data_IF_831430681835
#
_entry.id   IF_831430681835
#
_cell.length_a   1.000
_cell.length_b   1.000
_cell.length_c   1.000
_cell.angle_alpha   90.00
_cell.angle_beta   90.00
_cell.angle_gamma   90.00
#
_symmetry.space_group_name_H-M   'P 1'
#
loop_
_entity.id
_entity.type
_entity.pdbx_description
1 polymer ?
#
# COMPACT_ATOMS: atom_id res chain seq x y z
N UNK A 1 22.33 -29.52 -31.64
CA UNK A 1 21.71 -28.14 -31.81
C UNK A 1 20.38 -28.03 -30.60
N UNK A 2 21.32 -27.66 -29.31
CA UNK A 2 20.51 -27.20 -28.36
C UNK A 2 21.04 -26.28 -27.78
N UNK A 3 19.85 -25.58 -27.27
CA UNK A 3 19.97 -23.72 -27.36
C UNK A 3 20.12 -24.12 -25.42
N UNK A 4 20.81 -23.03 -25.12
CA UNK A 4 21.15 -22.28 -24.44
C UNK A 4 20.31 -22.64 -22.93
N UNK A 5 21.21 -22.70 -21.66
CA UNK A 5 20.72 -22.87 -20.59
C UNK A 5 20.33 -21.03 -19.76
N UNK A 6 18.71 -21.46 -19.62
CA UNK A 6 18.25 -20.47 -18.77
C UNK A 6 18.86 -20.19 -17.49
N UNK A 7 20.00 -20.12 -17.00
CA UNK A 7 20.31 -20.26 -15.40
C UNK A 7 19.12 -19.26 -14.53
N UNK A 8 18.87 -20.32 -13.65
CA UNK A 8 17.45 -19.26 -12.89
C UNK A 8 18.20 -17.88 -12.43
N UNK A 9 19.84 -18.18 -11.77
CA UNK A 9 20.66 -16.83 -11.08
C UNK A 9 21.01 -15.51 -11.70
N UNK A 10 20.66 -15.55 -13.40
CA UNK A 10 20.94 -14.86 -13.64
C UNK A 10 20.10 -13.70 -13.77
N UNK A 11 18.87 -14.18 -13.76
CA UNK A 11 17.42 -13.58 -13.56
C UNK A 11 17.20 -12.97 -12.14
N UNK A 12 17.67 -13.08 -11.59
CA UNK A 12 17.92 -12.87 -10.13
C UNK A 12 18.71 -11.63 -9.61
N UNK A 13 19.80 -12.10 -9.80
CA UNK A 13 20.82 -10.88 -9.59
C UNK A 13 20.65 -9.53 -10.42
N UNK A 14 20.10 -9.90 -11.55
CA UNK A 14 19.67 -8.64 -12.44
C UNK A 14 18.61 -8.19 -11.95
N UNK A 15 17.21 -8.45 -11.26
CA UNK A 15 16.72 -7.79 -10.73
C UNK A 15 16.69 -7.17 -9.40
N UNK A 16 17.59 -7.42 -8.68
CA UNK A 16 18.07 -6.85 -7.73
C UNK A 16 19.19 -6.15 -7.96
N UNK A 17 19.86 -5.84 -8.66
CA UNK A 17 20.54 -4.58 -9.20
C UNK A 17 19.59 -3.30 -9.62
N UNK A 18 18.63 -3.79 -10.34
CA UNK A 18 17.74 -2.84 -10.47
C UNK A 18 16.99 -2.26 -9.54
N UNK A 19 16.41 -3.12 -8.90
CA UNK A 19 16.08 -2.52 -7.40
C UNK A 19 16.74 -1.49 -6.70
N UNK A 20 18.10 -1.86 -6.63
CA UNK A 20 18.73 -1.14 -5.59
C UNK A 20 19.11 -0.09 -6.88
N UNK A 21 19.36 0.48 -8.07
CA UNK A 21 19.35 1.44 -8.66
C UNK A 21 17.97 2.58 -8.83
N UNK A 22 16.76 1.78 -8.93
CA UNK A 22 15.72 2.46 -8.52
C UNK A 22 15.10 3.05 -7.21
N UNK A 23 15.44 2.01 -6.19
CA UNK A 23 15.53 2.51 -4.42
C UNK A 23 15.98 4.05 -4.84
N UNK A 24 17.77 4.12 -5.30
CA UNK A 24 18.54 5.10 -5.17
C UNK A 24 18.55 6.69 -5.95
N UNK A 25 17.61 6.13 -7.45
CA UNK A 25 17.06 7.34 -8.17
C UNK A 25 15.78 7.99 -7.24
N UNK A 26 15.02 7.21 -6.51
CA UNK A 26 13.83 7.34 -5.93
C UNK A 26 14.12 8.70 -4.52
N UNK A 27 14.94 8.07 -3.87
CA UNK A 27 15.57 8.83 -2.89
C UNK A 27 16.50 9.96 -3.38
N UNK A 28 17.02 9.98 -4.61
CA UNK A 28 17.55 11.40 -5.11
C UNK A 28 16.68 12.42 -5.66
N UNK A 29 15.30 11.43 -6.34
CA UNK A 29 14.26 12.33 -6.49
C UNK A 29 13.24 13.22 -5.62
N UNK A 30 13.21 12.94 -4.84
CA UNK A 30 12.71 13.08 -3.00
C UNK A 30 13.31 14.12 -2.37
N UNK A 31 14.72 13.83 -3.04
CA UNK A 31 15.80 14.60 -1.83
C UNK A 31 16.21 14.10 -0.70
N UNK A 32 16.06 13.41 -0.37
CA UNK A 32 16.25 12.27 0.99
C UNK A 32 17.01 11.49 0.80
N UNK A 33 18.06 11.22 1.74
CA UNK A 33 18.90 9.40 2.03
C UNK A 33 17.67 8.59 2.53
N UNK A 34 17.75 7.32 1.84
CA UNK A 34 16.86 6.05 2.74
C UNK A 34 18.36 5.39 3.05
N UNK A 35 17.94 4.74 4.34
CA UNK A 35 18.74 3.97 5.07
C UNK A 35 18.06 3.06 5.83
N UNK A 36 19.10 2.01 6.33
CA UNK A 36 18.65 1.19 7.32
C UNK A 36 18.78 1.96 8.38
N UNK A 37 17.70 1.57 9.86
CA UNK A 37 17.77 2.40 11.15
C UNK A 37 17.99 1.30 12.01
N UNK A 38 19.30 0.68 12.63
CA UNK A 38 19.54 -0.87 13.24
C UNK A 38 20.16 -0.50 14.82
N UNK A 39 19.76 0.52 14.95
CA UNK A 39 20.83 0.72 16.59
C UNK A 39 20.11 2.46 17.63
N UNK A 40 20.03 2.59 18.56
CA UNK A 40 20.45 4.03 19.35
C UNK A 40 19.45 4.64 19.15
N UNK A 41 19.51 6.17 19.26
CA UNK A 41 18.97 6.64 19.09
C UNK A 41 17.65 7.52 18.33
N UNK A 42 18.07 6.94 16.76
CA UNK A 42 17.14 7.30 15.86
C UNK A 42 16.27 5.98 15.40
N UNK A 43 16.49 4.93 16.44
CA UNK A 43 15.18 3.71 16.86
C UNK A 43 14.11 4.51 17.83
N UNK A 44 14.43 5.55 18.48
CA UNK A 44 13.32 6.69 19.21
C UNK A 44 12.97 7.42 18.56
N UNK A 45 13.74 7.88 17.59
CA UNK A 45 12.96 8.84 16.80
C UNK A 45 11.69 8.34 15.73
N UNK A 46 12.67 7.21 15.81
CA UNK A 46 11.20 6.43 14.49
C UNK A 46 10.08 6.74 15.17
N UNK A 47 10.26 6.15 16.62
CA UNK A 47 9.07 5.92 17.24
C UNK A 47 8.43 7.25 17.56
N UNK A 48 9.19 8.66 17.72
CA UNK A 48 8.39 9.50 17.81
C UNK A 48 7.93 10.31 16.28
N UNK A 49 8.50 9.94 15.82
CA UNK A 49 7.90 10.41 14.15
C UNK A 49 6.42 9.36 13.70
N UNK A 50 6.35 8.06 14.39
CA UNK A 50 5.29 7.64 14.16
C UNK A 50 3.93 8.55 15.25
N UNK A 51 4.10 8.61 16.14
CA UNK A 51 3.38 8.73 17.10
C UNK A 51 2.69 10.58 16.92
N UNK A 52 3.59 11.34 16.48
CA UNK A 52 3.63 13.15 15.42
C UNK A 52 2.46 12.58 14.35
N UNK A 53 2.56 11.20 13.47
CA UNK A 53 1.74 11.44 11.84
C UNK A 53 0.69 10.35 12.54
N UNK A 54 0.41 9.39 13.20
CA UNK A 54 -0.75 8.91 13.96
C UNK A 54 -2.01 9.27 15.50
N UNK A 55 -0.84 9.93 16.27
CA UNK A 55 -1.40 10.66 17.59
C UNK A 55 -2.29 9.79 18.06
N UNK A 56 -1.88 8.60 18.02
CA UNK A 56 -2.21 7.49 19.32
C UNK A 56 -2.95 7.95 20.50
N UNK A 57 -3.97 7.46 20.66
CA UNK A 57 -4.47 7.39 22.57
C UNK A 57 -3.20 7.38 23.27
N UNK A 58 -3.47 7.81 24.68
CA UNK A 58 -2.27 7.69 25.62
C UNK A 58 -2.14 5.84 25.77
N UNK A 59 -2.55 5.33 25.40
CA UNK A 59 -2.63 3.80 26.11
C UNK A 59 -2.30 3.05 24.96
N UNK A 60 -2.18 3.85 23.58
CA UNK A 60 -2.05 2.69 22.27
C UNK A 60 -0.97 3.31 21.51
N UNK A 61 0.34 2.84 21.74
CA UNK A 61 1.92 2.93 21.18
C UNK A 61 1.74 2.38 19.86
N UNK A 62 2.38 3.10 19.03
CA UNK A 62 1.93 1.52 17.75
C UNK A 62 3.33 1.23 17.63
N UNK A 63 4.20 1.72 17.66
CA UNK A 63 5.52 0.85 17.56
C UNK A 63 6.86 1.51 18.87
N UNK A 64 6.65 0.80 19.48
CA UNK A 64 7.71 1.28 21.21
C UNK A 64 9.18 1.10 20.69
N UNK A 65 10.06 1.99 21.33
CA UNK A 65 11.49 1.87 20.86
C UNK A 65 11.89 0.49 21.97
N UNK A 66 11.62 0.14 22.36
CA UNK A 66 11.62 -1.37 22.91
C UNK A 66 11.56 -2.41 21.79
N UNK A 67 10.42 -2.47 21.01
CA UNK A 67 9.78 -3.46 19.79
C UNK A 67 10.99 -3.21 18.77
N UNK A 68 11.13 -1.73 18.64
CA UNK A 68 12.07 -1.64 17.36
C UNK A 68 12.98 -2.12 17.42
N UNK A 69 14.30 -2.08 18.76
CA UNK A 69 15.05 -2.32 19.78
C UNK A 69 14.95 -4.10 19.15
N UNK A 70 13.68 -4.72 19.94
CA UNK A 70 13.99 -6.46 19.23
C UNK A 70 13.64 -6.56 17.66
N UNK A 71 13.00 -5.82 16.98
CA UNK A 71 12.88 -5.83 15.61
C UNK A 71 13.82 -6.03 14.76
N UNK A 72 15.21 -4.90 15.07
CA UNK A 72 16.39 -4.41 14.49
C UNK A 72 17.04 -5.52 14.95
N UNK A 73 17.16 -6.24 16.02
CA UNK A 73 17.71 -6.78 16.80
C UNK A 73 18.21 -8.47 16.05
N UNK A 74 16.77 -8.54 15.88
CA UNK A 74 16.22 -10.06 14.94
C UNK A 74 16.71 -10.18 13.36
N UNK A 75 16.88 -8.84 12.41
CA UNK A 75 17.17 -9.07 11.18
C UNK A 75 15.76 -8.43 11.00
N UNK A 76 14.99 -7.50 11.11
CA UNK A 76 13.59 -7.14 10.45
C UNK A 76 14.42 -6.05 9.70
N UNK A 77 12.99 -5.25 9.02
CA UNK A 77 13.72 -4.45 8.01
C UNK A 77 13.14 -3.20 8.84
N UNK A 78 13.70 -1.85 9.27
CA UNK A 78 13.29 -0.84 9.49
C UNK A 78 14.22 0.05 8.53
N UNK A 79 13.54 0.90 7.72
CA UNK A 79 14.59 1.74 7.09
C UNK A 79 13.97 3.20 7.79
N UNK A 80 14.81 4.47 7.04
CA UNK A 80 14.28 5.57 7.47
C UNK A 80 14.49 6.71 6.80
N UNK A 81 13.88 7.80 6.38
CA UNK A 81 14.39 8.23 5.28
C UNK A 81 14.72 9.64 5.76
N UNK A 82 15.51 10.51 5.32
CA UNK A 82 16.58 11.75 5.98
C UNK A 82 16.84 12.57 5.02
N UNK A 83 16.31 13.82 6.00
CA UNK A 83 16.56 15.32 5.06
C UNK A 83 17.34 15.82 5.80
N UNK A 84 18.62 16.16 5.47
CA UNK A 84 20.05 15.81 5.73
C UNK A 84 20.01 14.91 7.01
N UNK A 85 19.88 15.51 8.31
CA UNK A 85 19.61 14.55 9.37
C UNK A 85 18.63 14.36 10.51
N UNK A 86 17.19 15.08 9.99
CA UNK A 86 15.84 15.39 10.02
C UNK A 86 15.60 13.61 9.75
N UNK A 87 14.85 13.00 10.52
CA UNK A 87 14.40 12.03 9.67
C UNK A 87 12.65 12.25 9.81
N UNK A 88 12.71 11.89 8.56
CA UNK A 88 10.93 12.59 8.29
C UNK A 88 10.07 11.35 7.46
N UNK A 89 10.78 10.42 7.35
CA UNK A 89 9.88 9.11 7.38
C UNK A 89 10.40 8.28 7.43
N UNK A 90 9.87 6.63 8.22
CA UNK A 90 10.14 5.61 8.50
C UNK A 90 8.95 4.53 8.14
N UNK A 91 9.75 3.17 7.72
CA UNK A 91 9.08 2.56 7.05
C UNK A 91 9.79 0.92 8.27
N UNK A 92 8.91 -0.09 8.50
CA UNK A 92 9.10 -0.91 9.41
C UNK A 92 8.08 -2.37 9.21
N UNK A 93 9.19 -3.26 8.66
CA UNK A 93 8.86 -4.77 8.45
C UNK A 93 9.04 -5.91 9.09
N UNK A 94 8.99 -7.08 9.08
CA UNK A 94 9.23 -8.10 9.83
C UNK A 94 8.72 -9.78 8.65
N UNK A 95 9.68 -10.59 8.84
CA UNK A 95 9.56 -11.41 8.38
C UNK A 95 8.42 -12.34 8.63
N UNK A 96 7.54 -12.57 7.07
CA UNK A 96 6.39 -13.81 7.52
C UNK A 96 7.06 -15.33 7.49
N UNK A 97 6.31 -16.52 7.65
CA UNK A 97 6.74 -17.72 8.21
C UNK A 97 6.46 -18.21 6.38
N UNK A 98 7.63 -18.70 5.69
CA UNK A 98 8.80 -19.04 5.99
C UNK A 98 9.87 -17.84 5.72
N UNK A 99 10.63 -17.79 6.68
CA UNK A 99 11.09 -16.21 7.22
C UNK A 99 11.92 -15.59 5.72
N UNK A 100 12.32 -16.69 4.69
CA UNK A 100 13.11 -16.36 3.26
C UNK A 100 12.22 -16.42 2.72
N UNK A 101 10.80 -16.50 2.53
CA UNK A 101 10.49 -16.03 1.29
C UNK A 101 9.08 -14.49 1.35
N UNK A 102 9.20 -14.42 2.71
CA UNK A 102 7.94 -12.92 2.88
C UNK A 102 8.02 -12.31 3.98
N UNK A 103 7.79 -11.12 3.80
CA UNK A 103 8.15 -9.71 4.76
C UNK A 103 6.75 -9.24 4.54
N UNK A 104 6.32 -9.40 6.17
CA UNK A 104 4.96 -8.67 6.59
C UNK A 104 5.45 -6.96 6.63
N UNK A 105 4.94 -5.95 5.36
CA UNK A 105 5.31 -4.52 6.24
C UNK A 105 4.19 -3.69 6.80
N UNK A 106 4.68 -3.63 7.94
CA UNK A 106 3.77 -3.31 9.26
C UNK A 106 3.32 -2.03 9.18
N UNK A 107 4.09 -1.25 9.07
CA UNK A 107 4.01 0.53 9.22
C UNK A 107 4.65 1.26 8.44
N UNK A 108 4.66 2.12 7.55
CA UNK A 108 4.70 3.22 6.83
C UNK A 108 4.60 4.70 6.93
N UNK A 109 5.01 5.63 7.61
CA UNK A 109 5.03 7.14 7.48
C UNK A 109 5.91 8.08 7.16
N UNK A 110 5.06 9.02 6.60
CA UNK A 110 6.25 10.22 6.25
C UNK A 110 5.38 11.39 6.74
N UNK A 111 6.39 12.27 7.52
CA UNK A 111 5.91 13.46 7.85
C UNK A 111 4.91 14.36 6.83
N UNK A 112 4.22 15.34 7.67
CA UNK A 112 3.46 16.23 6.48
C UNK A 112 4.68 17.16 6.01
N UNK A 113 5.05 17.62 6.39
CA UNK A 113 6.00 18.59 6.01
C UNK A 113 6.67 18.21 4.59
N UNK A 114 6.95 16.79 4.22
CA UNK A 114 7.54 15.83 3.23
C UNK A 114 6.29 15.72 2.25
N UNK A 115 5.47 16.22 2.17
CA UNK A 115 4.29 15.76 1.15
C UNK A 115 4.53 16.24 -0.28
N UNK A 116 4.14 15.51 -0.61
CA UNK A 116 4.50 16.15 -2.40
C UNK A 116 5.80 15.90 -2.82
N UNK A 117 6.86 15.00 -2.23
CA UNK A 117 7.93 14.69 -2.34
C UNK A 117 8.02 13.51 -2.73
N UNK A 118 7.21 12.71 -2.67
CA UNK A 118 7.30 11.10 -3.14
C UNK A 118 7.93 10.53 -2.38
N UNK A 119 8.88 10.79 -0.71
CA UNK A 119 9.14 9.93 0.19
C UNK A 119 8.55 8.57 0.43
N UNK A 120 7.43 8.06 0.68
CA UNK A 120 6.96 6.93 0.83
C UNK A 120 7.41 5.63 -0.52
N UNK A 121 7.08 6.75 -1.24
CA UNK A 121 7.36 5.54 -2.40
C UNK A 121 8.90 4.97 -2.32
N UNK A 122 10.02 6.67 -2.43
CA UNK A 122 11.87 6.00 -2.26
C UNK A 122 11.77 4.92 -1.02
N UNK A 123 10.79 5.12 0.62
CA UNK A 123 11.43 3.96 1.40
C UNK A 123 10.53 2.80 0.82
N UNK A 124 9.73 2.51 0.36
CA UNK A 124 9.56 1.39 -0.22
C UNK A 124 9.70 0.51 -1.52
N UNK A 125 10.58 1.82 -2.52
CA UNK A 125 11.78 0.95 -3.40
C UNK A 125 13.02 0.56 -2.62
N UNK A 126 13.42 1.28 -1.55
CA UNK A 126 14.33 0.93 -0.42
C UNK A 126 14.24 -0.07 0.29
N UNK A 127 12.64 -0.83 0.72
CA UNK A 127 11.95 -1.99 1.08
C UNK A 127 12.61 -3.03 0.10
N UNK A 128 11.68 -2.92 -1.06
CA UNK A 128 11.91 -3.91 -2.47
C UNK A 128 13.42 -4.17 -2.71
N UNK A 129 14.40 -3.44 -2.34
CA UNK A 129 15.58 -3.67 -2.78
C UNK A 129 16.49 -4.46 -1.40
N UNK A 130 15.76 -3.97 -0.32
CA UNK A 130 16.78 -4.57 0.77
C UNK A 130 15.84 -5.79 0.85
N UNK A 131 14.66 -6.04 0.40
CA UNK A 131 13.88 -7.77 0.51
C UNK A 131 14.83 -8.56 -0.40
N UNK A 132 14.53 -8.06 -1.94
CA UNK A 132 15.35 -8.61 -2.77
C UNK A 132 16.78 -9.64 -2.42
N UNK A 133 17.77 -8.49 -1.76
CA UNK A 133 19.10 -8.79 -1.76
C UNK A 133 19.04 -10.06 -0.31
N UNK A 134 17.89 -10.00 0.18
CA UNK A 134 18.01 -11.25 0.77
C UNK A 134 16.85 -12.72 0.90
N UNK A 135 16.66 -12.38 -0.26
CA UNK A 135 15.37 -13.77 -1.17
C UNK A 135 14.09 -13.67 -0.93
N UNK A 136 13.89 -12.62 -0.44
CA UNK A 136 12.47 -12.39 -0.46
C UNK A 136 11.84 -11.81 -1.18
N UNK A 137 10.81 -12.76 -2.05
CA UNK A 137 10.03 -12.52 -3.12
C UNK A 137 8.51 -11.60 -3.26
N UNK A 138 8.44 -11.42 -1.73
CA UNK A 138 6.87 -11.19 -1.77
C UNK A 138 7.16 -10.25 -0.76
N UNK A 139 6.57 -8.69 -0.60
CA UNK A 139 6.18 -8.44 0.79
C UNK A 139 4.59 -8.05 0.69
N UNK A 140 3.86 -8.68 2.17
CA UNK A 140 2.62 -8.23 1.94
C UNK A 140 2.05 -7.10 3.10
N UNK A 141 0.94 -6.17 2.98
CA UNK A 141 0.44 -5.34 4.14
C UNK A 141 -1.28 -4.90 3.67
N UNK A 142 -1.57 -4.13 4.41
CA UNK A 142 -2.94 -3.61 4.82
C UNK A 142 -3.16 -2.31 4.17
N UNK A 143 -3.83 -1.95 3.28
CA UNK A 143 -4.41 -0.48 4.15
C UNK A 143 -5.82 -0.48 3.69
N UNK A 144 -6.52 1.02 4.33
CA UNK A 144 -7.95 1.02 3.91
C UNK A 144 -8.56 1.80 2.87
N UNK A 145 -9.04 0.96 2.01
CA UNK A 145 -9.78 0.69 0.20
C UNK A 145 -10.78 1.75 0.48
N UNK A 146 -10.76 2.97 1.54
CA UNK A 146 -11.72 4.13 1.04
C UNK A 146 -10.31 5.06 0.65
N UNK A 147 -9.46 5.26 1.35
CA UNK A 147 -8.57 6.62 1.09
C UNK A 147 -7.94 6.25 -0.46
N UNK A 148 -8.51 6.78 -1.01
CA UNK A 148 -8.39 7.06 -2.63
C UNK A 148 -6.40 7.10 -3.05
N UNK A 149 -6.02 8.15 -2.37
CA UNK A 149 -4.38 8.07 -2.07
C UNK A 149 -3.85 6.77 -1.94
N UNK A 150 -3.80 6.05 -0.92
CA UNK A 150 -3.57 4.74 -0.39
C UNK A 150 -3.84 3.84 -2.00
N UNK A 151 -5.05 3.82 -2.38
CA UNK A 151 -5.78 2.78 -3.19
C UNK A 151 -4.49 3.38 -4.61
N UNK A 152 -4.32 4.60 -4.93
CA UNK A 152 -3.51 4.81 -6.07
C UNK A 152 -2.21 4.53 -5.43
N UNK A 153 -1.62 4.77 -4.88
CA UNK A 153 -0.07 4.77 -4.34
C UNK A 153 0.15 3.18 -4.17
N UNK A 154 -0.91 2.05 -3.51
CA UNK A 154 -0.73 0.88 -3.77
C UNK A 154 -0.41 0.32 -4.74
N UNK A 155 -1.83 0.38 -5.67
CA UNK A 155 -2.22 -0.11 -7.44
C UNK A 155 -1.26 0.40 -8.11
N UNK A 156 -0.97 1.64 -8.36
CA UNK A 156 -0.17 2.55 -9.85
C UNK A 156 1.18 2.26 -9.26
N UNK A 157 1.07 3.30 -8.03
CA UNK A 157 2.35 3.60 -7.73
C UNK A 157 3.61 2.15 -7.50
N UNK A 158 3.12 1.24 -7.14
CA UNK A 158 3.65 -0.05 -6.55
C UNK A 158 3.61 -0.52 -7.41
N UNK A 159 2.36 -0.83 -8.14
CA UNK A 159 1.88 -2.17 -8.80
C UNK A 159 1.71 -3.32 -7.87
N UNK A 160 1.00 -3.41 -6.32
CA UNK A 160 0.73 -4.37 -5.57
C UNK A 160 -0.76 -5.12 -6.29
N UNK A 161 -0.79 -6.49 -5.92
CA UNK A 161 -2.28 -6.72 -6.21
C UNK A 161 -3.33 -7.25 -5.07
N UNK A 162 -4.11 -6.73 -4.92
CA UNK A 162 -5.25 -6.95 -3.78
C UNK A 162 -5.65 -8.33 -3.73
N UNK A 163 -5.46 -8.73 -2.68
CA UNK A 163 -6.14 -10.65 -2.33
C UNK A 163 -6.93 -10.88 -1.65
N UNK A 164 -7.51 -9.64 -0.33
CA UNK A 164 -8.51 -9.96 1.04
C UNK A 164 -9.06 -8.61 0.73
N UNK A 165 -10.47 -8.84 1.25
CA UNK A 165 -10.67 -7.23 1.57
C UNK A 165 -10.97 -7.93 3.27
N UNK A 166 -10.54 -7.36 4.56
CA UNK A 166 -10.63 -7.58 5.86
C UNK A 166 -11.51 -6.25 6.20
N UNK A 167 -12.54 -7.58 6.99
CA UNK A 167 -13.85 -6.47 7.94
C UNK A 167 -12.87 -6.30 9.20
N UNK A 168 -13.08 -5.00 9.55
CA UNK A 168 -12.93 -4.35 11.06
C UNK A 168 -11.27 -5.53 11.68
N UNK A 169 -10.90 -5.01 10.13
CA UNK A 169 -9.66 -5.72 11.02
C UNK A 169 -8.50 -5.69 12.65
N UNK A 170 -8.62 -4.17 12.41
CA UNK A 170 -8.23 -3.79 13.63
C UNK A 170 -8.75 -3.60 15.21
N UNK A 171 -10.10 -3.65 14.49
CA UNK A 171 -11.08 -3.12 15.72
C UNK A 171 -11.23 -1.75 16.07
N UNK A 172 -11.79 -1.81 17.13
CA UNK A 172 -12.05 -0.35 18.02
C UNK A 172 -10.59 0.32 18.12
N UNK A 173 -10.19 0.72 16.99
CA UNK A 173 -8.65 1.56 17.08
C UNK A 173 -9.17 3.19 16.70
N UNK A 174 -9.07 4.25 17.95
CA UNK A 174 -9.37 5.37 17.78
C UNK A 174 -7.55 6.49 17.89
N UNK A 175 -7.50 6.80 16.76
CA UNK A 175 -6.53 7.47 16.07
C UNK A 175 -6.77 8.68 15.49
N UNK A 176 -5.86 9.52 14.67
CA UNK A 176 -5.77 10.53 14.20
C UNK A 176 -6.36 10.72 12.92
N UNK A 177 -5.74 9.29 12.29
CA UNK A 177 -6.54 8.61 10.93
C UNK A 177 -7.52 8.12 10.59
N UNK A 178 -7.84 7.12 11.39
CA UNK A 178 -9.41 5.65 11.30
C UNK A 178 -10.72 7.39 11.97
N UNK A 179 -10.29 7.33 13.25
CA UNK A 179 -11.33 8.35 13.52
C UNK A 179 -12.14 6.90 14.53
N UNK A 180 -13.58 7.49 14.46
CA UNK A 180 -14.62 6.61 14.93
C UNK A 180 -15.28 5.61 13.91
N UNK A 181 -14.23 5.27 12.62
CA UNK A 181 -15.21 4.50 11.67
C UNK A 181 -14.52 2.50 11.66
N UNK A 182 -15.05 1.63 11.18
CA UNK A 182 -14.76 0.77 11.85
C UNK A 182 -13.43 0.88 10.48
N UNK A 183 -12.48 -0.21 10.75
CA UNK A 183 -10.58 -0.85 10.20
C UNK A 183 -11.17 -1.37 9.20
N UNK A 184 -11.81 -1.70 8.26
CA UNK A 184 -11.98 -2.08 6.96
C UNK A 184 -10.37 -2.33 6.49
N UNK A 185 -9.88 -3.32 5.99
CA UNK A 185 -8.23 -3.66 5.01
C UNK A 185 -8.46 -4.25 3.69
N UNK A 186 -7.84 -3.68 2.97
CA UNK A 186 -7.61 -4.59 1.52
C UNK A 186 -6.16 -5.17 1.85
N UNK A 187 -5.82 -6.51 2.23
CA UNK A 187 -4.99 -6.91 2.02
C UNK A 187 -4.07 -7.13 0.61
N UNK A 188 -2.73 -6.58 0.52
CA UNK A 188 -2.36 -7.01 -0.41
C UNK A 188 -1.03 -7.24 -1.04
N UNK A 189 -0.54 -7.97 -1.70
CA UNK A 189 0.69 -8.93 -1.92
C UNK A 189 1.47 -7.73 -2.87
N UNK A 190 2.78 -7.42 -2.79
CA UNK A 190 3.30 -6.88 -3.65
C UNK A 190 4.40 -8.24 -4.30
N UNK A 191 4.83 -8.72 -5.22
CA UNK A 191 5.12 -9.53 -5.73
C UNK A 191 6.68 -8.63 -6.49
N UNK A 192 7.65 -8.99 -6.26
CA UNK A 192 8.64 -7.92 -6.07
C UNK A 192 9.33 -7.72 -7.68
N UNK A 193 9.89 -9.09 -8.27
CA UNK A 193 9.80 -9.27 -9.64
C UNK A 193 9.13 -9.31 -10.87
N UNK A 194 7.67 -9.28 -10.47
CA UNK A 194 6.44 -9.43 -11.69
C UNK A 194 6.15 -8.42 -12.37
N UNK A 195 6.22 -8.53 -13.61
CA UNK A 195 6.16 -7.14 -14.73
C UNK A 195 5.52 -5.77 -14.10
N UNK A 196 4.25 -6.18 -13.70
CA UNK A 196 3.68 -5.10 -12.88
C UNK A 196 4.75 -4.33 -12.07
N UNK A 197 4.83 -4.82 -11.29
CA UNK A 197 5.75 -4.38 -9.73
C UNK A 197 6.93 -3.61 -10.82
N UNK A 198 7.36 -4.36 -11.69
CA UNK A 198 8.95 -3.72 -12.22
C UNK A 198 8.89 -2.36 -12.80
N UNK A 199 7.51 -2.55 -14.01
CA UNK A 199 7.76 -1.48 -14.88
C UNK A 199 7.50 -0.09 -13.54
N UNK A 200 6.21 -0.43 -12.55
CA UNK A 200 5.74 1.03 -11.82
C UNK A 200 7.13 1.14 -10.97
N UNK A 201 7.96 0.36 -10.52
CA UNK A 201 9.01 1.27 -9.67
C UNK A 201 10.34 1.60 -10.63
N UNK A 202 9.84 1.26 -12.16
CA UNK A 202 11.17 2.06 -12.82
C UNK A 202 10.25 3.28 -13.56
N UNK A 203 9.19 3.90 -12.83
CA UNK A 203 8.51 4.99 -13.40
C UNK A 203 7.51 5.00 -14.59
N UNK A 204 7.18 3.63 -14.78
CA UNK A 204 6.37 3.66 -16.24
C UNK A 204 5.13 2.69 -15.36
N UNK A 205 3.92 3.16 -14.47
CA UNK A 205 3.02 3.01 -13.91
C UNK A 205 2.02 3.00 -15.09
N UNK A 206 1.33 1.61 -15.52
CA UNK A 206 -0.10 2.15 -15.92
C UNK A 206 -1.36 2.03 -15.12
N UNK A 207 -1.50 3.08 -14.78
CA UNK A 207 -2.90 3.90 -14.07
C UNK A 207 -4.61 3.18 -15.35
N UNK A 208 -5.47 2.53 -14.00
CA UNK A 208 -6.29 2.61 -14.89
C UNK A 208 -7.24 3.16 -15.44
N UNK A 209 -8.01 2.96 -16.72
CA UNK A 209 -9.00 4.08 -17.40
C UNK A 209 -10.02 3.30 -17.54
N UNK A 210 -10.76 4.45 -16.28
CA UNK A 210 -12.26 3.97 -16.20
C UNK A 210 -12.88 4.44 -17.16
N UNK A 211 -12.24 6.00 -18.40
CA UNK A 211 -13.24 6.42 -19.16
C UNK A 211 -13.31 5.31 -20.53
N UNK A 212 -12.21 4.36 -20.82
CA UNK A 212 -11.86 3.59 -21.85
C UNK A 212 -13.04 2.28 -21.60
N UNK A 213 -12.36 1.81 -20.12
CA UNK A 213 -13.22 0.50 -19.35
C UNK A 213 -15.03 1.15 -19.54
N UNK A 214 -15.77 2.59 -19.71
CA UNK A 214 -17.07 2.20 -19.62
C UNK A 214 -17.11 2.62 -21.05
N UNK A 215 -16.37 2.71 -22.05
CA UNK A 215 -16.75 3.07 -23.27
C UNK A 215 -17.00 1.19 -24.53
N UNK A 216 -16.01 0.86 -23.17
CA UNK A 216 -16.17 -0.85 -23.45
C UNK A 216 -16.94 -1.85 -22.64
N UNK A 217 -18.07 -0.95 -22.28
CA UNK A 217 -18.92 -1.44 -21.69
C UNK A 217 -19.09 -1.83 -19.84
N UNK A 218 -18.33 -1.52 -19.31
CA UNK A 218 -18.17 -1.64 -17.86
C UNK A 218 -19.14 -1.47 -17.44
N UNK A 219 -19.76 -2.32 -16.24
CA UNK A 219 -20.93 -1.57 -15.63
C UNK A 219 -20.82 -1.02 -13.95
N UNK A 220 -21.30 -0.26 -13.34
CA UNK A 220 -21.18 0.46 -12.18
C UNK A 220 -21.54 -0.29 -10.89
N UNK A 221 -20.77 -1.26 -10.06
CA UNK A 221 -21.11 -1.81 -8.88
C UNK A 221 -21.38 -0.88 -8.04
N UNK A 222 -20.78 0.20 -7.89
CA UNK A 222 -20.78 0.86 -6.91
C UNK A 222 -20.39 2.49 -7.49
N UNK A 223 -21.23 3.20 -7.64
CA UNK A 223 -20.85 4.76 -8.04
C UNK A 223 -21.30 5.98 -6.56
N UNK A 224 -20.99 7.20 -7.33
CA UNK A 224 -21.04 8.21 -6.55
C UNK A 224 -22.40 9.08 -6.76
N UNK A 225 -23.27 9.53 -5.77
CA UNK A 225 -24.80 9.81 -6.49
C UNK A 225 -24.30 11.32 -5.93
N UNK A 226 -25.49 12.02 -6.40
CA UNK A 226 -25.59 13.57 -6.57
C UNK A 226 -24.57 14.45 -5.25
N UNK A 227 -25.28 13.19 -3.49
CA UNK A 227 -25.04 13.99 -2.40
C UNK A 227 -23.76 13.31 -1.75
N UNK A 228 -23.02 13.36 -2.99
CA UNK A 228 -21.54 12.69 -2.66
C UNK A 228 -21.61 11.32 -2.06
N UNK A 229 -22.90 10.73 -1.47
CA UNK A 229 -23.61 9.35 -0.93
C UNK A 229 -22.73 8.24 -1.91
N UNK A 230 -22.57 6.82 -1.34
CA UNK A 230 -22.72 5.84 -2.41
C UNK A 230 -23.68 5.32 -3.06
N UNK A 231 -23.54 4.73 -4.49
CA UNK A 231 -24.90 4.29 -5.59
C UNK A 231 -24.67 2.75 -5.28
N UNK A 232 -25.52 2.12 -5.38
CA UNK A 232 -25.24 0.56 -5.45
C UNK A 232 -25.80 0.53 -7.17
N UNK A 233 -24.71 -0.31 -7.48
CA UNK A 233 -25.04 -0.45 -9.35
C UNK A 233 -25.63 -1.78 -9.29
N UNK A 234 -24.93 -2.59 -10.37
CA UNK A 234 -25.44 -3.40 -10.99
C UNK A 234 -23.86 -4.50 -10.76
N UNK A 235 -24.11 -5.83 -10.16
CA UNK A 235 -22.62 -6.54 -10.90
C UNK A 235 -22.38 -7.17 -12.04
N UNK A 236 -23.95 -7.35 -12.77
CA UNK A 236 -24.13 -8.00 -14.07
C UNK A 236 -23.03 -7.46 -15.42
N UNK A 237 -21.48 -7.88 -14.79
CA UNK A 237 -21.19 -7.54 -15.95
C UNK A 237 -19.40 -7.89 -15.97
N UNK A 238 -18.66 -8.40 -16.68
CA UNK A 238 -17.12 -8.51 -17.21
C UNK A 238 -16.60 -7.87 -15.96
N UNK A 239 -16.55 -6.86 -16.90
CA UNK A 239 -15.65 -5.38 -15.96
C UNK A 239 -16.86 -4.76 -14.71
N UNK A 240 -16.36 -4.49 -14.11
CA UNK A 240 -16.82 -3.91 -12.83
C UNK A 240 -15.91 -2.76 -12.42
N UNK A 241 -16.37 -1.49 -12.25
CA UNK A 241 -16.10 -0.23 -11.36
C UNK A 241 -16.55 -0.25 -10.04
N UNK A 242 -16.16 0.34 -9.02
CA UNK A 242 -16.29 0.41 -7.72
C UNK A 242 -15.81 1.65 -7.04
N UNK A 243 -16.64 2.94 -7.32
CA UNK A 243 -15.70 4.02 -6.66
C UNK A 243 -15.62 4.36 -5.18
N UNK A 244 -14.68 4.82 -4.52
CA UNK A 244 -14.43 5.53 -3.63
C UNK A 244 -15.02 7.08 -3.54
N UNK A 245 -15.49 7.09 -2.00
CA UNK A 245 -15.54 8.92 -1.78
C UNK A 245 -14.47 9.56 -2.32
N UNK A 246 -14.40 11.14 -2.44
CA UNK A 246 -13.87 11.94 -2.86
C UNK A 246 -11.89 12.06 -1.79
N UNK A 247 -12.71 11.79 -0.41
CA UNK A 247 -11.91 12.20 0.40
C UNK A 247 -12.78 11.81 1.56
N UNK A 248 -12.22 10.62 1.73
CA UNK A 248 -12.75 9.48 3.19
C UNK A 248 -12.70 10.54 4.88
N UNK A 249 -11.23 10.73 4.55
CA UNK A 249 -10.56 11.18 5.91
C UNK A 249 -11.48 12.64 6.21
N UNK A 250 -11.48 13.48 5.38
CA UNK A 250 -12.65 14.66 5.46
C UNK A 250 -14.21 14.46 5.99
N UNK A 251 -14.46 13.07 5.14
CA UNK A 251 -16.05 12.95 5.50
C UNK A 251 -16.30 12.63 6.99
N UNK A 252 -14.95 11.84 7.61
CA UNK A 252 -15.13 11.31 9.15
C UNK A 252 -14.94 12.52 9.86
N UNK A 253 -14.66 13.91 9.77
CA UNK A 253 -14.45 14.80 10.16
C UNK A 253 -16.23 15.47 10.04
N UNK A 254 -15.98 15.86 8.93
CA UNK A 254 -17.70 17.24 8.99
C UNK A 254 -18.81 15.79 8.47
N UNK A 255 -19.04 14.36 8.13
CA UNK A 255 -20.37 14.24 8.26
C UNK A 255 -20.07 12.43 8.53
N UNK A 256 -19.81 11.63 9.34
CA UNK A 256 -19.37 10.52 9.94
C UNK A 256 -20.56 9.66 9.56
N UNK A 257 -22.05 9.76 9.24
CA UNK A 257 -22.66 8.79 9.26
C UNK A 257 -22.30 8.47 7.36
N UNK A 258 -21.94 9.57 6.68
CA UNK A 258 -21.93 9.14 5.68
C UNK A 258 -20.08 8.40 5.46
N UNK A 259 -19.62 8.78 5.90
CA UNK A 259 -18.24 7.90 6.31
C UNK A 259 -18.57 6.43 6.65
N UNK A 260 -19.60 6.04 7.20
CA UNK A 260 -20.09 4.88 7.47
C UNK A 260 -20.57 4.29 6.37
N UNK A 261 -21.84 4.70 5.76
CA UNK A 261 -22.17 4.82 4.84
C UNK A 261 -21.28 4.09 3.69
N UNK A 262 -20.79 4.76 3.21
CA UNK A 262 -19.37 4.42 2.57
C UNK A 262 -18.10 3.02 2.75
N UNK A 263 -18.81 3.54 3.92
CA UNK A 263 -17.66 1.67 4.12
C UNK A 263 -18.60 0.86 4.33
N UNK A 264 -20.02 0.67 5.02
CA UNK A 264 -20.47 -0.58 4.33
C UNK A 264 -20.90 -0.68 3.35
N UNK A 265 -21.21 0.16 2.06
CA UNK A 265 -21.30 0.06 0.86
C UNK A 265 -20.00 -0.49 0.14
N UNK A 266 -19.35 -0.42 0.68
CA UNK A 266 -17.67 -0.61 -0.04
C UNK A 266 -17.28 -1.75 0.62
N UNK A 267 -17.42 -2.14 1.26
CA UNK A 267 -17.44 -3.49 2.27
C UNK A 267 -18.34 -4.67 1.61
N UNK A 268 -19.92 -4.16 1.26
CA UNK A 268 -20.32 -5.20 0.83
C UNK A 268 -20.09 -5.48 -0.92
N UNK A 269 -19.67 -4.47 -1.73
CA UNK A 269 -19.55 -4.76 -3.10
C UNK A 269 -18.66 -4.98 -3.31
N UNK A 270 -17.22 -4.27 -2.89
CA UNK A 270 -15.86 -5.34 -2.96
C UNK A 270 -15.36 -6.18 -2.11
N UNK A 271 -15.75 -6.68 -1.18
CA UNK A 271 -15.78 -7.25 -0.61
C UNK A 271 -16.44 -8.98 -0.89
N UNK A 272 -17.37 -8.73 -1.39
CA UNK A 272 -18.51 -9.68 -1.78
C UNK A 272 -17.70 -10.10 -3.53
N UNK A 273 -17.29 -8.87 -3.96
CA UNK A 273 -16.70 -9.42 -5.46
C UNK A 273 -15.21 -10.40 -5.20
N UNK A 274 -13.98 -9.55 -4.08
CA UNK A 274 -13.02 -10.30 -4.13
C UNK A 274 -13.45 -11.65 -3.36
N UNK A 275 -14.13 -11.88 -2.39
CA UNK A 275 -14.65 -13.62 -2.21
C UNK A 275 -14.83 -14.27 -3.31
N UNK A 276 -15.81 -13.64 -3.77
CA UNK A 276 -16.26 -14.40 -5.57
C UNK A 276 -15.34 -14.46 -6.52
N UNK A 277 -13.69 -14.16 -5.99
CA UNK A 277 -13.20 -14.46 -7.23
C UNK A 277 -12.94 -13.56 -7.91
N UNK A 278 -13.53 -12.05 -8.17
CA UNK A 278 -13.35 -11.12 -8.84
C UNK A 278 -11.70 -10.38 -8.60
N UNK A 279 -10.95 -9.94 -9.55
CA UNK A 279 -9.45 -9.56 -9.45
C UNK A 279 -9.88 -7.85 -9.43
N UNK A 280 -8.98 -6.97 -8.80
CA UNK A 280 -8.48 -6.08 -8.91
C UNK A 280 -7.55 -5.98 -10.51
N UNK A 281 -7.93 -5.25 -10.97
CA UNK A 281 -7.22 -5.36 -12.24
C UNK A 281 -6.20 -3.95 -12.54
N UNK A 282 -7.09 -2.52 -11.95
CA UNK A 282 -6.35 -1.48 -12.24
C UNK A 282 -6.85 -0.94 -11.00
N UNK A 283 -6.76 1.19 -11.00
CA UNK A 283 -7.28 1.83 -10.05
C UNK A 283 -6.95 3.19 -10.87
N UNK A 284 -8.38 4.18 -11.37
CA UNK A 284 -7.98 4.93 -11.89
C UNK A 284 -7.49 6.10 -11.23
N UNK A 285 -7.00 7.51 -11.59
CA UNK A 285 -6.49 8.39 -10.83
C UNK A 285 -7.96 9.29 -10.14
N UNK A 286 -9.00 8.99 -10.51
CA UNK A 286 -10.42 9.88 -9.98
C UNK A 286 -11.51 8.79 -9.29
N UNK A 287 -10.62 7.79 -8.55
CA UNK A 287 -11.11 7.20 -7.18
C UNK A 287 -11.82 6.19 -7.86
N UNK A 288 -11.38 4.83 -8.40
CA UNK A 288 -12.07 3.84 -8.83
C UNK A 288 -11.28 2.70 -8.98
N UNK A 289 -11.72 1.74 -8.37
CA UNK A 289 -11.02 0.12 -8.60
C UNK A 289 -11.97 -0.54 -10.08
N UNK A 290 -11.25 -0.76 -10.94
CA UNK A 290 -11.62 -1.70 -11.62
C UNK A 290 -11.28 -3.33 -11.68
N UNK A 291 -12.50 -3.94 -11.09
CA UNK A 291 -12.40 -5.50 -11.24
C UNK A 291 -12.93 -5.68 -12.95
N UNK A 292 -11.99 -7.54 -12.83
CA UNK A 292 -12.65 -8.36 -13.65
C UNK A 292 -13.43 -9.53 -12.91
N UNK A 293 -14.49 -10.36 -13.49
CA UNK A 293 -14.67 -11.58 -12.66
C UNK A 293 -13.85 -12.24 -13.37
N UNK A 294 -13.60 -13.52 -12.28
CA UNK A 294 -13.15 -14.70 -13.23
C UNK A 294 -13.93 -15.37 -14.19
N UNK A 295 -13.12 -15.82 -15.20
CA UNK A 295 -14.27 -16.59 -15.98
C UNK A 295 -14.75 -17.74 -15.51
N UNK A 296 -16.26 -18.09 -14.92
CA UNK A 296 -16.74 -19.39 -14.47
C UNK A 296 -16.17 -20.66 -15.43
#
# INVERSE_FOLDING_TARGET
MFDSNHHPGSSTHAAVADAVAQAVAAADASGVRVREVTAGRELDEVHALFDLIWRPGPTSALMTGELLRALAKSGNYIGGAFDGDELIGACVGFFGAPADETLHSHIAGVSNAARGRSVGFALKLHQRAWSLQRGVSAISWTFDPLVRRNSYFNLVKLGTRPEEYLTNFYGDVHDGINGDDDTDRLLVRWELVSEPVRAACAGAPAPGDVAACRAAGAVEALGRGQDAGPVPGTLDGPTLLVAVPQDIERLRLTSPGLAREWRAALRDVLGTLLAGGARVTGFDRTGWYILQKGNR
#
